data_IF_184472215518
#
_entry.id   IF_184472215518
#
_cell.length_a   1.000
_cell.length_b   1.000
_cell.length_c   1.000
_cell.angle_alpha   90.00
_cell.angle_beta   90.00
_cell.angle_gamma   90.00
#
_symmetry.space_group_name_H-M   'P 1'
#
loop_
_entity.id
_entity.type
_entity.pdbx_description
1 polymer ?
#
# COMPACT_ATOMS: atom_id res chain seq x y z
N UNK A 1 1.23 -3.40 16.22
CA UNK A 1 0.74 -4.30 15.45
C UNK A 1 0.99 -5.20 14.10
N UNK A 2 1.14 -6.57 13.89
CA UNK A 2 2.00 -7.23 13.26
C UNK A 2 0.88 -8.07 12.87
N UNK A 3 0.12 -8.04 11.20
CA UNK A 3 -0.94 -8.49 10.58
C UNK A 3 -0.45 -9.26 9.54
N UNK A 4 -0.93 -10.67 9.07
CA UNK A 4 -0.42 -11.44 7.68
C UNK A 4 0.94 -11.80 7.56
N UNK A 5 1.10 -11.81 6.46
CA UNK A 5 2.92 -12.47 6.30
C UNK A 5 3.79 -11.23 6.33
N UNK A 6 5.25 -11.43 7.15
CA UNK A 6 6.14 -10.67 7.20
C UNK A 6 7.48 -10.82 6.16
N UNK A 7 8.07 -9.87 6.12
CA UNK A 7 8.91 -10.46 5.08
C UNK A 7 9.59 -11.68 4.92
N UNK A 8 10.17 -12.05 6.35
CA UNK A 8 10.80 -13.70 6.50
C UNK A 8 9.97 -14.55 6.44
N UNK A 9 8.69 -14.79 6.14
CA UNK A 9 7.82 -15.74 5.95
C UNK A 9 7.09 -15.46 4.41
N UNK A 10 7.14 -14.62 3.93
CA UNK A 10 6.90 -14.82 2.31
C UNK A 10 7.94 -15.39 2.08
N UNK A 11 8.02 -16.62 1.54
CA UNK A 11 8.75 -17.06 0.90
C UNK A 11 9.14 -16.62 -0.46
N UNK A 12 10.37 -16.66 -1.04
CA UNK A 12 10.66 -16.45 -2.59
C UNK A 12 9.31 -15.73 -3.75
N UNK A 13 8.49 -15.43 -3.10
CA UNK A 13 7.38 -14.00 -3.73
C UNK A 13 8.00 -12.97 -3.69
N UNK A 14 7.95 -12.23 -4.89
CA UNK A 14 8.33 -11.02 -4.54
C UNK A 14 7.33 -10.19 -4.29
N UNK A 15 7.47 -9.11 -3.30
CA UNK A 15 6.69 -7.81 -2.72
C UNK A 15 6.98 -6.77 -2.63
N UNK A 16 6.51 -5.86 -2.46
CA UNK A 16 6.78 -4.35 -2.34
C UNK A 16 6.70 -3.64 -1.05
N UNK A 17 7.25 -2.52 -0.85
CA UNK A 17 6.74 -2.61 0.71
C UNK A 17 6.28 -0.44 0.56
N UNK A 18 5.43 -0.61 0.75
CA UNK A 18 4.55 0.54 1.26
C UNK A 18 5.00 1.18 2.36
N UNK A 19 5.61 2.72 2.94
CA UNK A 19 5.97 2.95 3.93
C UNK A 19 4.94 4.24 4.69
N UNK A 20 4.89 4.95 5.87
CA UNK A 20 4.58 5.99 6.39
C UNK A 20 5.20 5.95 7.12
N UNK A 21 5.63 7.13 8.08
CA UNK A 21 6.14 8.05 9.23
C UNK A 21 4.77 8.61 9.67
N UNK A 22 4.57 8.06 10.81
CA UNK A 22 3.78 9.28 11.50
C UNK A 22 4.06 10.66 11.92
N UNK A 23 5.61 10.72 11.71
CA UNK A 23 6.25 12.02 12.45
C UNK A 23 5.37 13.26 11.87
N UNK A 24 4.51 13.32 10.61
CA UNK A 24 4.26 14.71 10.05
C UNK A 24 2.99 14.47 9.43
N UNK A 25 1.95 13.09 9.82
CA UNK A 25 0.70 12.92 9.74
C UNK A 25 -0.50 13.68 11.06
N UNK A 26 -1.08 14.34 10.05
CA UNK A 26 -1.79 15.49 10.64
C UNK A 26 -2.49 15.28 11.59
N UNK A 27 -3.16 14.06 12.00
CA UNK A 27 -3.99 13.60 13.19
C UNK A 27 -3.01 13.29 14.79
N UNK A 28 -1.79 12.78 14.01
CA UNK A 28 -1.00 12.40 14.96
C UNK A 28 -0.30 13.15 16.03
N UNK A 29 0.03 14.32 15.09
CA UNK A 29 0.22 15.74 15.51
C UNK A 29 -0.85 16.24 16.41
N UNK A 30 -1.73 16.61 15.89
CA UNK A 30 -2.68 16.84 16.90
C UNK A 30 -2.72 16.49 18.54
N UNK A 31 -3.01 15.11 18.36
CA UNK A 31 -2.80 13.99 19.37
C UNK A 31 -1.21 14.36 20.05
N UNK A 32 -0.29 14.82 19.56
CA UNK A 32 0.79 14.67 20.20
C UNK A 32 1.67 13.50 20.19
N UNK A 33 0.57 12.59 19.31
CA UNK A 33 1.56 11.12 19.10
C UNK A 33 2.40 10.77 18.01
N UNK A 34 2.83 11.79 17.74
CA UNK A 34 3.63 11.55 15.86
C UNK A 34 4.72 10.87 16.24
N UNK A 35 4.58 9.94 16.62
CA UNK A 35 5.99 8.98 16.25
C UNK A 35 5.47 7.41 15.99
N UNK A 36 6.48 6.34 15.40
CA UNK A 36 6.70 5.60 14.64
C UNK A 36 5.81 5.49 13.44
N UNK A 37 5.93 4.00 12.70
CA UNK A 37 5.60 3.63 11.27
C UNK A 37 4.83 2.65 11.09
N UNK A 38 4.12 2.80 9.51
CA UNK A 38 3.53 1.88 9.76
C UNK A 38 4.33 1.36 8.27
N UNK A 39 4.40 0.05 8.25
CA UNK A 39 5.00 -0.67 6.62
C UNK A 39 3.84 -1.84 6.27
N UNK A 40 3.44 -1.93 4.97
CA UNK A 40 2.86 -2.61 4.58
C UNK A 40 3.23 -3.17 3.48
N UNK A 41 2.73 -4.76 2.67
CA UNK A 41 3.83 -5.85 2.39
C UNK A 41 2.68 -6.29 1.01
N UNK A 42 3.11 -5.83 -0.09
CA UNK A 42 2.40 -5.76 -1.24
C UNK A 42 2.35 -7.03 -2.50
N UNK A 43 1.98 -7.93 -2.51
CA UNK A 43 2.54 -8.96 -3.51
C UNK A 43 2.61 -8.02 -5.16
N UNK A 44 3.64 -7.78 -5.76
CA UNK A 44 4.18 -7.28 -6.63
C UNK A 44 3.90 -8.04 -7.79
N UNK A 45 2.72 -9.11 -7.78
CA UNK A 45 2.44 -9.30 -8.77
C UNK A 45 0.97 -9.22 -9.35
N UNK A 46 0.34 -9.57 -8.19
CA UNK A 46 -1.11 -8.97 -7.98
C UNK A 46 -1.84 -8.10 -7.44
N UNK A 47 -0.90 -7.33 -6.72
CA UNK A 47 -1.02 -6.28 -5.73
C UNK A 47 -1.69 -5.81 -4.67
N UNK A 48 -2.14 -7.70 -4.45
CA UNK A 48 -2.92 -8.05 -3.10
C UNK A 48 -1.76 -7.41 -1.59
N UNK A 49 -2.61 -6.66 -0.55
CA UNK A 49 -2.00 -6.71 0.35
C UNK A 49 -1.75 -7.87 1.51
N UNK A 50 -0.69 -8.52 1.64
CA UNK A 50 -0.43 -9.72 2.18
C UNK A 50 0.03 -9.50 3.84
N UNK A 51 0.07 -8.33 4.16
CA UNK A 51 0.60 -8.05 5.73
C UNK A 51 0.77 -6.08 5.73
N UNK A 52 1.25 -6.67 7.49
CA UNK A 52 1.71 -5.62 7.60
C UNK A 52 2.11 -5.00 8.97
N UNK A 53 3.33 -4.08 9.19
CA UNK A 53 4.02 -3.73 10.54
C UNK A 53 3.34 -2.67 10.95
N UNK A 54 2.95 -2.11 12.14
CA UNK A 54 2.82 -1.12 12.77
C UNK A 54 3.43 -0.95 14.56
N UNK A 55 4.12 -0.23 14.57
CA UNK A 55 4.42 0.65 15.44
C UNK A 55 4.29 2.39 15.94
N UNK A 56 3.38 2.41 16.24
CA UNK A 56 2.33 3.92 16.37
C UNK A 56 1.33 3.98 17.17
N UNK A 57 0.66 5.51 17.36
CA UNK A 57 -0.96 5.75 17.64
C UNK A 57 -1.77 4.68 16.89
N UNK A 58 -2.84 4.20 17.72
CA UNK A 58 -3.93 3.82 17.25
C UNK A 58 -3.75 2.58 16.39
N UNK A 59 -2.43 1.62 16.68
CA UNK A 59 -2.11 0.45 15.88
C UNK A 59 -3.24 -0.57 16.27
N UNK A 60 -3.91 -0.79 17.14
CA UNK A 60 -4.81 -2.11 17.58
C UNK A 60 -6.03 -1.28 16.37
N UNK A 61 -6.35 -0.38 16.34
CA UNK A 61 -7.72 0.12 14.86
C UNK A 61 -7.36 -0.02 13.81
N UNK A 62 -6.11 0.47 13.51
CA UNK A 62 -5.64 0.44 11.94
C UNK A 62 -5.53 -0.89 11.48
N UNK A 63 -4.86 -2.20 13.04
CA UNK A 63 -4.43 -3.56 12.65
C UNK A 63 -5.87 -4.02 12.54
N UNK A 64 -6.47 -3.83 12.73
CA UNK A 64 -8.05 -3.98 12.60
C UNK A 64 -8.60 -3.91 11.42
N UNK A 65 -8.21 -2.82 11.01
CA UNK A 65 -8.67 -2.85 9.06
C UNK A 65 -7.88 -3.18 8.29
N UNK A 66 -6.06 -3.05 8.32
CA UNK A 66 -5.33 -3.94 7.54
C UNK A 66 -5.74 -5.34 7.75
N UNK A 67 -6.04 -6.23 8.70
CA UNK A 67 -6.27 -8.02 9.19
C UNK A 67 -7.84 -8.18 8.11
N UNK A 68 -8.55 -7.53 8.46
CA UNK A 68 -9.85 -7.02 7.02
C UNK A 68 -9.36 -7.43 5.67
N UNK A 69 -8.83 -6.33 5.50
CA UNK A 69 -7.98 -6.11 4.19
C UNK A 69 -7.02 -7.17 3.92
N UNK A 70 -6.41 -7.80 4.38
CA UNK A 70 -5.46 -8.76 4.18
C UNK A 70 -6.75 -10.09 4.16
N UNK A 71 -7.27 -10.59 5.02
CA UNK A 71 -8.65 -11.60 4.92
C UNK A 71 -9.01 -11.35 3.68
N UNK A 72 -9.57 -10.55 3.32
CA UNK A 72 -10.19 -10.01 2.09
C UNK A 72 -9.57 -10.22 0.63
N UNK A 73 -8.05 -10.13 0.57
CA UNK A 73 -7.29 -10.14 -0.51
C UNK A 73 -7.77 -9.02 -1.18
N UNK A 74 -7.94 -7.74 -0.34
CA UNK A 74 -7.99 -6.40 -1.30
C UNK A 74 -6.77 -6.43 -1.76
N UNK A 75 -6.50 -5.66 -2.63
CA UNK A 75 -5.35 -5.04 -3.73
C UNK A 75 -5.32 -3.41 -3.06
N UNK A 76 -4.08 -3.08 -3.43
CA UNK A 76 -3.65 -1.65 -3.25
C UNK A 76 -5.01 -0.83 -4.05
N UNK A 77 -5.42 -0.73 -5.33
CA UNK A 77 -6.26 0.06 -6.13
C UNK A 77 -7.53 -0.45 -5.30
N UNK A 78 -8.04 -1.52 -4.77
CA UNK A 78 -9.12 -1.15 -4.32
C UNK A 78 -9.71 -0.72 -2.33
N UNK A 79 -8.36 -0.47 -2.19
CA UNK A 79 -8.34 -0.51 -0.59
C UNK A 79 -7.98 1.54 -0.90
N UNK A 80 -6.97 2.14 -2.22
CA UNK A 80 -7.34 3.44 -2.20
C UNK A 80 -8.29 4.16 -2.88
N UNK A 81 -9.37 3.33 -3.16
CA UNK A 81 -11.00 4.00 -3.72
C UNK A 81 -11.32 3.73 -2.56
N UNK A 82 -11.52 2.97 -1.95
CA UNK A 82 -12.53 3.05 -0.48
C UNK A 82 -12.39 4.84 0.09
N UNK A 83 -13.31 5.34 1.09
CA UNK A 83 -13.19 6.14 1.45
C UNK A 83 -12.37 6.45 2.85
N UNK A 84 -12.02 7.71 3.17
CA UNK A 84 -11.28 7.94 4.32
C UNK A 84 -11.63 9.05 4.96
N UNK A 85 -11.99 9.08 6.61
CA UNK A 85 -12.49 10.11 6.95
C UNK A 85 -11.20 10.77 7.25
N UNK A 86 -11.23 12.50 7.50
CA UNK A 86 -10.39 13.37 7.96
C UNK A 86 -11.04 14.26 8.93
N UNK A 87 -10.03 14.46 9.74
CA UNK A 87 -8.75 14.31 9.98
C UNK A 87 -8.26 12.92 11.18
N UNK A 88 -7.96 12.05 10.81
CA UNK A 88 -8.01 10.41 11.54
C UNK A 88 -6.61 10.16 11.44
N UNK A 89 -5.66 9.27 12.36
CA UNK A 89 -4.85 8.21 12.09
C UNK A 89 -4.87 7.64 10.82
N UNK A 90 -5.92 7.14 10.32
CA UNK A 90 -5.92 6.32 9.53
C UNK A 90 -5.46 6.43 8.23
N UNK A 91 -5.47 8.19 7.77
CA UNK A 91 -4.88 8.32 6.79
C UNK A 91 -3.52 8.23 6.21
N UNK A 92 -2.47 7.52 7.99
CA UNK A 92 -1.16 7.06 7.08
C UNK A 92 -1.71 6.19 6.49
N UNK A 93 -2.52 5.31 6.78
CA UNK A 93 -2.95 4.03 5.62
C UNK A 93 -2.27 4.31 4.43
N UNK A 94 -3.78 5.28 4.29
CA UNK A 94 -3.87 5.46 2.05
C UNK A 94 -1.96 6.47 1.87
N UNK A 95 -1.26 7.11 2.86
CA UNK A 95 0.23 7.27 2.31
C UNK A 95 1.14 6.05 1.97
N UNK A 96 0.69 5.11 3.05
CA UNK A 96 1.66 4.13 3.03
C UNK A 96 0.97 3.29 1.50
N UNK A 97 -0.59 3.27 1.00
CA UNK A 97 -0.64 2.26 0.37
C UNK A 97 -0.79 2.98 -1.23
N UNK A 98 -0.16 4.56 -1.33
CA UNK A 98 -0.22 5.36 -2.15
C UNK A 98 1.27 5.20 -2.51
N UNK A 99 2.36 5.04 -1.41
CA UNK A 99 4.22 4.47 -2.12
C UNK A 99 3.82 2.94 -2.43
N UNK A 100 3.31 2.11 -1.91
CA UNK A 100 2.98 0.93 -2.83
C UNK A 100 2.61 0.80 -4.08
N UNK A 101 1.61 1.65 -4.23
CA UNK A 101 1.37 1.94 -5.82
C UNK A 101 1.83 2.04 -6.64
N UNK A 102 2.69 3.34 -6.17
CA UNK A 102 3.96 4.12 -7.21
C UNK A 102 5.22 3.32 -7.32
N UNK A 103 4.99 2.29 -6.24
CA UNK A 103 5.96 1.16 -6.83
C UNK A 103 5.40 0.02 -7.94
N UNK A 104 4.38 -0.52 -7.83
CA UNK A 104 3.99 -0.76 -8.27
C UNK A 104 3.87 -0.92 -10.09
N UNK A 105 3.40 0.61 -10.36
CA UNK A 105 3.34 1.04 -11.75
C UNK A 105 4.86 1.80 -12.22
N UNK A 106 5.95 1.63 -11.52
CA UNK A 106 7.39 1.03 -12.08
C UNK A 106 7.86 -0.18 -11.99
N UNK A 107 7.09 -1.14 -11.56
CA UNK A 107 7.00 -2.25 -11.93
C UNK A 107 6.60 -2.94 -13.09
N UNK A 108 5.29 -2.18 -13.30
CA UNK A 108 5.10 -2.35 -14.38
C UNK A 108 5.04 -2.17 -15.72
N UNK A 109 5.97 -0.77 -15.59
CA UNK A 109 6.55 -0.33 -16.48
C UNK A 109 8.03 -0.70 -16.91
N UNK A 110 8.87 -1.15 -16.06
CA UNK A 110 9.46 -1.93 -16.15
C UNK A 110 9.79 -3.36 -16.74
N UNK A 111 8.26 -4.18 -16.66
CA UNK A 111 8.01 -5.28 -17.35
C UNK A 111 7.81 -5.14 -18.72
N UNK A 112 7.19 -3.59 -18.89
CA UNK A 112 6.81 -3.84 -20.34
C UNK A 112 7.97 -3.31 -21.36
N UNK A 113 8.58 -2.89 -20.41
CA UNK A 113 10.14 -2.21 -21.41
C UNK A 113 10.92 -3.32 -21.59
N UNK A 114 11.09 -4.24 -20.47
CA UNK A 114 11.91 -5.80 -20.98
C UNK A 114 11.13 -6.40 -21.83
N UNK A 115 9.82 -6.66 -22.08
CA UNK A 115 9.25 -7.49 -22.44
C UNK A 115 8.53 -7.29 -24.20
N UNK A 116 9.01 -6.16 -24.62
CA UNK A 116 8.93 -5.00 -25.80
C UNK A 116 7.80 -4.97 -26.19
N UNK A 117 6.77 -4.64 -25.25
CA UNK A 117 5.44 -4.50 -25.24
C UNK A 117 5.52 -2.77 -25.82
N UNK A 118 6.04 -2.74 -26.64
CA UNK A 118 5.25 -1.33 -27.86
C UNK A 118 4.21 -1.61 -28.53
N UNK A 119 3.31 -1.74 -27.86
CA UNK A 119 1.87 -2.14 -28.65
C UNK A 119 1.63 -0.65 -29.09
N UNK A 120 2.36 -0.85 -30.92
CA UNK A 120 1.41 0.35 -31.37
C UNK A 120 0.04 0.40 -30.92
N UNK A 121 0.23 1.99 -30.50
CA UNK A 121 -0.98 2.33 -30.41
C UNK A 121 -1.41 3.35 -31.92
N UNK A 122 -1.53 3.06 -32.65
CA UNK A 122 -1.96 3.76 -33.78
C UNK A 122 -3.67 3.68 -33.95
N UNK A 123 -3.23 5.30 -33.39
CA UNK A 123 -4.70 6.06 -33.09
C UNK A 123 -4.98 6.18 -34.84
N UNK A 124 -6.05 5.21 -35.48
CA UNK A 124 -6.83 5.50 -36.89
C UNK A 124 -7.48 6.95 -36.44
N UNK A 125 -6.57 8.14 -36.62
CA UNK A 125 -7.69 8.56 -36.98
C UNK A 125 -9.12 8.61 -37.86
N UNK A 126 -10.26 9.60 -37.11
CA UNK A 126 -11.42 9.23 -38.11
C UNK A 126 -11.20 10.32 -39.27
N UNK A 127 -11.65 9.75 -40.48
CA UNK A 127 -11.96 10.90 -41.66
C UNK A 127 -13.67 11.65 -41.27
#
# INVERSE_FOLDING_TARGET
AIIGERPGEMSDRPYLTGKVSFHNQGRSRVMGKNRGMLKIYVDESSGVLVGAEMLGPAAEHIGHLLAWAVQQSLTVNEILAMPFYHPVVEEGDRTAFRDAAAQLEKCAQAHCLDSGCLASTKVSAPH
#
